data_IF_573130889616
#
_entry.id   IF_573130889616
#
_cell.length_a   1.000
_cell.length_b   1.000
_cell.length_c   1.000
_cell.angle_alpha   90.00
_cell.angle_beta   90.00
_cell.angle_gamma   90.00
#
_symmetry.space_group_name_H-M   'P 1'
#
loop_
_entity.id
_entity.type
_entity.pdbx_description
1 polymer ?
#
# COMPACT_ATOMS: atom_id res chain seq x y z
N UNK A 1 -14.62 6.26 78.32
CA UNK A 1 -13.77 5.72 77.47
C UNK A 1 -14.47 6.29 76.12
N UNK A 2 -13.70 7.65 75.82
CA UNK A 2 -14.25 8.40 74.41
C UNK A 2 -13.20 7.68 73.66
N UNK A 3 -13.83 7.40 72.21
CA UNK A 3 -12.80 6.64 71.31
C UNK A 3 -12.97 8.02 70.17
N UNK A 4 -11.58 8.64 69.86
CA UNK A 4 -11.31 9.35 68.99
C UNK A 4 -11.44 8.89 67.73
N UNK A 5 -12.63 9.19 66.88
CA UNK A 5 -12.55 9.32 65.29
C UNK A 5 -11.79 10.25 64.91
N UNK A 6 -10.50 9.96 64.47
CA UNK A 6 -9.41 10.49 63.65
C UNK A 6 -9.90 10.31 62.56
N UNK A 7 -10.93 11.57 61.81
CA UNK A 7 -11.10 11.53 60.58
C UNK A 7 -9.56 11.62 59.42
N UNK A 8 -9.85 10.23 59.37
CA UNK A 8 -8.84 9.92 57.86
C UNK A 8 -9.29 11.04 56.66
N UNK A 9 -8.01 11.81 56.57
CA UNK A 9 -8.05 12.70 55.81
C UNK A 9 -7.80 12.05 54.45
N UNK A 10 -8.77 11.91 53.66
CA UNK A 10 -8.64 10.61 52.73
C UNK A 10 -8.17 11.66 51.16
N UNK A 11 -7.12 10.74 51.15
CA UNK A 11 -5.67 11.72 50.14
C UNK A 11 -6.65 12.04 49.12
N UNK A 12 -6.42 13.76 48.50
CA UNK A 12 -7.03 13.76 47.25
C UNK A 12 -6.94 13.00 46.03
N UNK A 13 -7.89 12.34 45.74
CA UNK A 13 -8.32 11.59 44.42
C UNK A 13 -7.45 12.13 43.78
N UNK A 14 -6.30 11.70 42.75
CA UNK A 14 -6.02 13.06 41.70
C UNK A 14 -7.09 13.15 40.49
N UNK A 15 -7.76 14.29 40.16
CA UNK A 15 -8.48 14.55 39.70
C UNK A 15 -7.93 15.03 37.85
N UNK A 16 -7.10 14.64 37.87
CA UNK A 16 -6.80 14.17 36.08
C UNK A 16 -6.19 12.84 35.63
N UNK A 17 -6.02 12.83 34.25
CA UNK A 17 -5.00 11.30 33.73
C UNK A 17 -3.63 11.83 34.65
N UNK A 18 -3.24 10.55 35.35
CA UNK A 18 -1.80 10.92 34.97
C UNK A 18 -0.50 10.91 33.92
N UNK A 19 -0.15 11.65 33.84
CA UNK A 19 0.69 11.74 32.40
C UNK A 19 0.87 10.64 31.72
N UNK A 20 1.10 9.14 32.44
CA UNK A 20 1.19 7.47 31.46
C UNK A 20 0.12 7.19 30.87
N UNK A 21 -1.08 7.86 31.40
CA UNK A 21 -2.59 7.84 31.29
C UNK A 21 -2.95 8.35 29.53
N UNK A 22 -2.59 9.96 29.78
CA UNK A 22 -2.27 10.73 28.40
C UNK A 22 -1.76 10.45 27.53
N UNK A 23 -0.68 9.78 27.58
CA UNK A 23 0.56 9.45 26.93
C UNK A 23 -0.31 8.31 25.98
N UNK A 24 -0.82 7.24 26.63
CA UNK A 24 -1.45 6.15 26.37
C UNK A 24 -2.37 6.50 25.14
N UNK A 25 -3.47 7.39 25.63
CA UNK A 25 -4.38 8.10 24.83
C UNK A 25 -4.19 8.31 23.42
N UNK A 26 -2.85 9.10 23.72
CA UNK A 26 -2.34 9.85 22.63
C UNK A 26 -1.83 9.05 21.72
N UNK A 27 -1.11 7.50 22.14
CA UNK A 27 -1.01 6.99 21.36
C UNK A 27 -2.08 5.81 20.55
N UNK A 28 -2.77 5.62 21.07
CA UNK A 28 -4.12 4.79 20.78
C UNK A 28 -4.74 5.59 19.71
N UNK A 29 -4.69 6.67 19.70
CA UNK A 29 -5.38 7.76 19.08
C UNK A 29 -4.65 8.14 17.60
N UNK A 30 -3.09 8.48 17.96
CA UNK A 30 -2.03 8.02 16.60
C UNK A 30 -2.15 7.10 15.97
N UNK A 31 -2.55 5.78 16.78
CA UNK A 31 -2.48 4.82 15.66
C UNK A 31 -4.11 4.35 15.03
N UNK A 32 -4.59 5.00 15.50
CA UNK A 32 -6.21 5.04 14.66
C UNK A 32 -6.33 5.69 13.95
N UNK A 33 -5.75 6.95 13.80
CA UNK A 33 -5.60 7.82 13.08
C UNK A 33 -4.42 7.42 11.43
N UNK A 34 -3.62 6.54 12.19
CA UNK A 34 -2.65 6.05 10.70
C UNK A 34 -3.46 4.98 10.47
N UNK A 35 -4.15 4.18 10.58
CA UNK A 35 -5.10 3.58 10.00
C UNK A 35 -5.87 3.91 9.34
N UNK A 36 -6.39 4.58 9.73
CA UNK A 36 -7.59 5.50 9.02
C UNK A 36 -7.32 6.15 7.64
N UNK A 37 -5.65 6.67 7.56
CA UNK A 37 -5.03 7.38 6.94
C UNK A 37 -4.25 6.09 5.41
N UNK A 38 -4.16 5.04 6.42
CA UNK A 38 -3.18 4.02 5.63
C UNK A 38 -4.56 3.48 4.92
N UNK A 39 -5.75 3.38 4.93
CA UNK A 39 -7.08 2.56 4.20
C UNK A 39 -7.16 3.96 2.92
N UNK A 40 -7.28 4.89 3.00
CA UNK A 40 -7.37 6.03 2.54
C UNK A 40 -6.25 6.22 1.22
N UNK A 41 -4.92 5.99 1.47
CA UNK A 41 -3.16 5.73 0.94
C UNK A 41 -3.34 4.65 0.01
N UNK A 42 -3.79 3.61 0.86
CA UNK A 42 -4.08 1.78 -0.20
C UNK A 42 -5.14 2.48 -1.21
N UNK A 43 -5.82 3.08 -1.33
CA UNK A 43 -6.98 3.17 -2.37
C UNK A 43 -6.24 3.86 -3.64
N UNK A 44 -5.45 5.14 -2.94
CA UNK A 44 -4.82 6.15 -4.36
C UNK A 44 -3.77 5.02 -4.94
N UNK A 45 -2.70 4.56 -4.19
CA UNK A 45 -1.78 3.67 -4.46
C UNK A 45 -2.54 2.64 -5.80
N UNK A 46 -3.39 2.04 -6.10
CA UNK A 46 -4.17 1.16 -6.58
C UNK A 46 -4.67 1.84 -7.74
N UNK A 47 -5.35 2.54 -7.41
CA UNK A 47 -6.10 3.67 -8.64
C UNK A 47 -5.26 4.50 -9.13
N UNK A 48 -4.00 4.90 -8.84
CA UNK A 48 -3.08 5.65 -9.95
C UNK A 48 -2.58 4.98 -10.55
N UNK A 49 -2.51 3.91 -10.77
CA UNK A 49 -1.58 2.96 -12.21
C UNK A 49 -3.11 2.63 -13.17
N UNK A 50 -3.90 2.01 -12.21
CA UNK A 50 -5.60 1.68 -13.26
C UNK A 50 -5.29 3.62 -13.85
N UNK A 51 -5.33 4.46 -14.16
CA UNK A 51 -5.46 5.35 -14.56
C UNK A 51 -4.35 6.13 -15.26
N UNK A 52 -3.74 6.01 -15.03
CA UNK A 52 -2.43 6.01 -16.07
C UNK A 52 -2.37 4.82 -17.22
N UNK A 53 -2.34 3.43 -16.98
CA UNK A 53 -2.79 2.73 -18.14
C UNK A 53 -3.99 3.05 -18.94
N UNK A 54 -5.28 3.37 -18.79
CA UNK A 54 -6.11 4.22 -19.31
C UNK A 54 -5.84 4.93 -20.16
N UNK A 55 -5.16 6.23 -19.55
CA UNK A 55 -4.84 7.02 -20.16
C UNK A 55 -3.75 6.80 -21.17
N UNK A 56 -2.77 5.68 -20.94
CA UNK A 56 -1.59 5.14 -22.08
C UNK A 56 -2.64 4.86 -23.13
N UNK A 57 -3.02 3.35 -22.32
CA UNK A 57 -3.81 3.02 -23.95
C UNK A 57 -4.48 3.70 -25.16
N UNK A 58 -5.34 5.17 -24.19
CA UNK A 58 -6.07 5.99 -25.18
C UNK A 58 -4.84 6.84 -25.69
N UNK A 59 -4.03 7.22 -25.48
CA UNK A 59 -2.73 7.92 -26.37
C UNK A 59 -2.21 7.04 -27.22
N UNK A 60 -1.84 5.73 -26.64
CA UNK A 60 -1.06 4.93 -27.89
C UNK A 60 -2.10 4.63 -29.11
N UNK A 61 -3.47 4.28 -29.04
CA UNK A 61 -4.58 4.29 -29.72
C UNK A 61 -4.36 5.11 -30.72
N UNK A 62 -4.72 6.56 -29.93
CA UNK A 62 -3.94 7.94 -30.88
C UNK A 62 -2.70 8.24 -32.03
N UNK A 63 -2.08 7.82 -31.39
CA UNK A 63 -0.58 7.46 -31.90
C UNK A 63 -0.54 6.29 -32.81
N UNK A 64 -1.25 5.39 -32.94
CA UNK A 64 -1.41 4.41 -33.86
C UNK A 64 -2.07 4.84 -34.90
N UNK A 65 -3.44 5.57 -34.87
CA UNK A 65 -5.02 5.53 -35.94
C UNK A 65 -4.08 6.13 -37.39
N UNK A 66 -4.66 5.50 -38.00
CA UNK A 66 -4.10 5.34 -40.15
C UNK A 66 -4.31 6.88 -40.35
N UNK A 67 -5.42 7.87 -39.80
CA UNK A 67 -5.90 8.86 -39.76
C UNK A 67 -4.90 10.22 -38.99
N UNK A 68 -3.88 9.84 -38.03
CA UNK A 68 -2.96 10.73 -37.34
C UNK A 68 -2.32 11.33 -38.14
N UNK A 69 -1.91 12.34 -38.59
CA UNK A 69 -1.23 13.46 -39.31
C UNK A 69 0.06 13.64 -38.03
N UNK A 70 1.39 13.55 -38.72
CA UNK A 70 2.85 13.33 -38.27
C UNK A 70 2.68 14.11 -36.94
N UNK A 71 2.42 15.61 -36.74
CA UNK A 71 2.75 16.35 -35.51
C UNK A 71 1.75 15.77 -34.02
N UNK A 72 1.03 15.35 -34.71
CA UNK A 72 -0.12 14.68 -33.49
C UNK A 72 0.28 13.61 -32.74
N UNK A 73 0.97 12.55 -33.51
CA UNK A 73 1.45 11.64 -33.60
C UNK A 73 2.51 12.00 -32.01
N UNK A 74 3.68 13.03 -32.75
CA UNK A 74 4.70 13.21 -31.73
C UNK A 74 4.49 13.56 -30.90
N UNK A 75 3.23 14.73 -30.54
CA UNK A 75 2.90 15.64 -29.38
C UNK A 75 2.21 14.39 -28.39
N UNK A 76 1.24 13.58 -29.02
CA UNK A 76 0.81 12.35 -28.58
C UNK A 76 1.86 11.36 -27.73
N UNK A 77 2.97 11.16 -28.49
CA UNK A 77 3.79 10.19 -28.25
C UNK A 77 4.72 10.66 -26.75
N UNK A 78 5.21 11.76 -27.00
CA UNK A 78 5.79 12.47 -25.84
C UNK A 78 4.82 12.85 -24.87
N UNK A 79 3.60 13.39 -24.96
CA UNK A 79 2.37 13.19 -23.64
C UNK A 79 2.65 11.84 -23.01
N UNK A 80 2.69 10.83 -23.97
CA UNK A 80 2.04 9.43 -23.32
C UNK A 80 3.71 8.82 -22.36
N UNK A 81 4.82 9.51 -23.02
CA UNK A 81 6.29 9.23 -21.98
C UNK A 81 6.04 10.21 -21.11
N UNK A 82 5.76 11.44 -20.59
CA UNK A 82 5.42 12.25 -19.87
C UNK A 82 4.52 11.70 -19.00
N UNK A 83 3.32 11.15 -18.93
CA UNK A 83 2.66 10.53 -18.41
C UNK A 83 2.71 9.35 -17.61
N UNK A 84 3.56 8.41 -18.27
CA UNK A 84 4.30 7.28 -18.23
C UNK A 84 5.83 7.49 -16.97
N UNK A 85 6.20 8.77 -16.96
CA UNK A 85 7.38 8.88 -16.10
C UNK A 85 6.72 9.81 -14.62
N UNK A 86 5.86 10.37 -14.96
CA UNK A 86 5.16 11.01 -13.80
C UNK A 86 3.85 9.98 -12.98
N UNK A 87 3.13 9.17 -13.63
CA UNK A 87 2.92 8.30 -12.75
C UNK A 87 3.83 6.92 -12.33
N UNK A 88 4.81 6.57 -12.62
CA UNK A 88 5.99 5.74 -12.21
C UNK A 88 6.50 6.70 -10.90
N UNK A 89 6.67 7.88 -10.82
CA UNK A 89 7.32 8.59 -10.16
C UNK A 89 6.13 8.93 -8.70
N UNK A 90 5.13 9.33 -9.14
CA UNK A 90 4.34 9.06 -8.15
C UNK A 90 3.14 8.17 -7.38
N UNK A 91 3.54 6.56 -8.07
CA UNK A 91 3.70 5.37 -7.64
C UNK A 91 4.68 5.23 -6.51
N UNK A 92 5.63 5.65 -7.01
CA UNK A 92 7.26 5.01 -6.23
C UNK A 92 6.80 6.37 -4.88
N UNK A 93 6.41 7.59 -5.22
CA UNK A 93 6.21 7.97 -3.77
C UNK A 93 5.41 7.42 -2.98
N UNK A 94 4.20 6.98 -3.38
CA UNK A 94 3.09 6.53 -2.70
C UNK A 94 3.25 5.47 -2.02
N UNK A 95 4.05 4.65 -2.64
CA UNK A 95 4.69 3.26 -2.12
C UNK A 95 5.87 3.77 -0.87
N UNK A 96 6.85 4.93 -1.50
CA UNK A 96 7.22 5.27 -0.09
C UNK A 96 6.96 5.56 1.28
N UNK A 97 5.00 5.80 1.35
CA UNK A 97 4.62 6.60 2.38
C UNK A 97 4.04 5.84 3.04
N UNK A 98 3.55 4.87 2.30
CA UNK A 98 2.81 3.54 2.75
C UNK A 98 4.30 2.61 3.33
N UNK A 99 5.24 2.51 3.31
CA UNK A 99 6.32 2.31 4.16
C UNK A 99 6.54 2.83 5.12
N UNK A 100 6.59 4.33 5.27
CA UNK A 100 7.02 5.06 6.12
C UNK A 100 5.93 4.74 7.31
N UNK A 101 4.57 4.86 6.76
CA UNK A 101 3.33 4.52 7.80
C UNK A 101 3.32 3.42 8.34
N UNK A 102 3.18 2.25 7.60
CA UNK A 102 4.16 0.76 8.14
C UNK A 102 4.85 0.70 9.60
N UNK A 103 6.01 1.19 8.98
CA UNK A 103 7.30 1.64 10.19
C UNK A 103 6.16 2.38 11.29
N UNK A 104 5.78 3.50 11.24
CA UNK A 104 5.52 3.40 12.58
C UNK A 104 4.33 2.93 12.91
N UNK A 105 3.14 2.52 12.09
CA UNK A 105 2.52 1.38 13.02
C UNK A 105 2.47 0.22 13.63
N UNK A 106 4.09 -0.66 13.24
CA UNK A 106 4.90 -1.25 13.95
C UNK A 106 5.51 -0.92 15.17
N UNK A 107 6.05 0.77 15.30
CA UNK A 107 6.46 1.19 16.35
C UNK A 107 5.18 1.23 17.67
N UNK A 108 4.10 1.74 17.06
CA UNK A 108 3.14 1.95 17.72
C UNK A 108 2.18 0.24 18.71
N UNK A 109 2.44 -0.19 17.64
CA UNK A 109 1.84 -1.92 17.95
C UNK A 109 2.87 -2.20 19.14
N UNK A 110 3.65 -1.86 19.00
CA UNK A 110 4.92 -3.20 19.88
C UNK A 110 4.84 -1.74 21.84
N UNK A 111 4.87 -0.56 21.24
CA UNK A 111 4.41 0.55 22.27
C UNK A 111 3.38 -0.11 23.28
N UNK A 112 2.10 -0.18 22.87
CA UNK A 112 1.03 -0.46 22.81
C UNK A 112 0.57 -1.48 23.88
N UNK A 113 1.21 -2.52 23.05
CA UNK A 113 1.61 -4.18 23.66
C UNK A 113 0.05 -4.61 22.87
N UNK A 114 -0.06 -4.17 21.55
CA UNK A 114 -1.18 -4.14 20.69
C UNK A 114 -0.72 -6.05 20.02
N UNK A 115 -1.83 -6.46 19.03
CA UNK A 115 -1.29 -7.85 18.35
C UNK A 115 -0.84 -7.34 17.01
N UNK A 116 0.08 -8.00 16.44
CA UNK A 116 0.60 -7.50 15.21
C UNK A 116 -0.71 -7.16 14.19
N UNK A 117 -1.26 -6.23 13.22
CA UNK A 117 -2.12 -5.83 12.61
C UNK A 117 -1.32 -5.67 11.49
N UNK A 118 -0.22 -4.76 11.34
CA UNK A 118 1.00 -4.45 10.39
C UNK A 118 1.24 -5.56 9.84
N UNK A 119 1.61 -6.84 10.64
CA UNK A 119 2.46 -7.76 9.47
C UNK A 119 1.58 -8.81 9.26
N UNK A 120 1.45 -8.65 8.28
CA UNK A 120 0.29 -9.30 7.35
C UNK A 120 0.82 -11.05 7.39
N UNK A 121 2.08 -11.16 7.02
CA UNK A 121 2.98 -12.78 7.84
C UNK A 121 3.01 -13.00 8.91
N UNK A 122 2.94 -12.12 9.85
CA UNK A 122 2.87 -12.96 11.27
C UNK A 122 1.28 -12.87 11.58
N UNK A 123 0.59 -12.05 10.86
CA UNK A 123 -0.36 -12.63 11.13
C UNK A 123 -1.52 -13.94 10.26
N UNK A 124 -0.48 -14.03 9.73
CA UNK A 124 -1.22 -15.58 8.99
C UNK A 124 -0.79 -16.70 10.03
N UNK A 125 0.46 -16.60 10.65
CA UNK A 125 0.98 -17.42 11.55
C UNK A 125 -0.37 -17.25 13.03
N UNK A 126 -0.24 -16.00 13.10
CA UNK A 126 -1.19 -15.71 14.86
C UNK A 126 -2.55 -16.21 14.27
N UNK A 127 -3.08 -15.93 13.23
CA UNK A 127 -4.54 -16.33 12.91
C UNK A 127 -4.88 -18.09 12.86
N UNK A 128 -3.67 -18.99 12.64
CA UNK A 128 -3.77 -20.16 12.75
C UNK A 128 -3.72 -20.70 14.27
N UNK A 129 -2.93 -20.10 15.13
CA UNK A 129 -3.21 -20.26 16.76
C UNK A 129 -3.73 -20.00 17.34
N UNK A 130 -4.57 -18.56 17.29
CA UNK A 130 -5.96 -18.60 18.00
C UNK A 130 -7.17 -19.88 17.61
N UNK A 131 -6.57 -20.77 18.85
CA UNK A 131 -7.79 -22.34 18.82
C UNK A 131 -9.56 -21.57 19.42
N UNK A 132 -9.94 -21.96 18.50
CA UNK A 132 -11.19 -23.25 18.76
C UNK A 132 -11.78 -24.30 18.05
N UNK A 133 -11.84 -25.09 18.72
CA UNK A 133 -11.66 -26.88 17.69
C UNK A 133 -10.03 -28.02 17.48
N UNK A 134 -9.86 -28.57 18.89
CA UNK A 134 -9.03 -29.27 19.22
C UNK A 134 -9.20 -30.95 17.72
N UNK A 135 -10.17 -30.67 16.85
CA UNK A 135 -10.45 -32.30 16.54
C UNK A 135 -10.36 -31.97 15.28
N UNK A 136 -9.49 -30.71 13.90
CA UNK A 136 -9.32 -30.74 12.92
C UNK A 136 -7.73 -30.90 12.31
N UNK A 137 -7.05 -31.10 13.24
CA UNK A 137 -5.97 -30.92 12.87
C UNK A 137 -4.94 -31.57 11.42
N UNK A 138 -5.57 -32.81 10.63
CA UNK A 138 -5.31 -33.72 9.20
C UNK A 138 -5.51 -32.65 8.14
N UNK A 139 -7.03 -32.01 7.98
CA UNK A 139 -7.54 -30.90 7.10
C UNK A 139 -6.52 -29.57 7.36
N UNK A 140 -6.27 -29.45 8.11
CA UNK A 140 -5.59 -28.17 8.29
C UNK A 140 -4.31 -27.90 7.90
N UNK A 141 -3.13 -28.84 8.00
CA UNK A 141 -2.08 -29.37 7.72
C UNK A 141 -2.37 -29.53 6.37
N UNK A 142 -3.02 -30.15 5.59
CA UNK A 142 -3.51 -30.04 4.19
C UNK A 142 -3.85 -28.67 3.78
N UNK A 143 -4.40 -28.21 4.24
CA UNK A 143 -5.04 -26.23 3.83
C UNK A 143 -3.43 -25.67 3.83
N UNK A 144 -2.66 -25.93 4.78
CA UNK A 144 -1.46 -25.35 5.03
C UNK A 144 -0.42 -25.27 3.94
N UNK A 145 -0.70 -26.63 3.61
CA UNK A 145 0.56 -27.04 2.36
C UNK A 145 -0.30 -26.76 0.89
N UNK A 146 -0.98 -26.72 0.74
CA UNK A 146 -1.23 -26.26 -0.61
C UNK A 146 -1.54 -24.57 -0.08
N UNK A 147 -1.63 -24.08 0.50
CA UNK A 147 -1.60 -22.69 1.28
C UNK A 147 -0.19 -22.31 0.45
N UNK A 148 0.95 -22.92 1.00
CA UNK A 148 2.47 -22.85 0.92
C UNK A 148 2.94 -23.13 -0.36
N UNK A 149 2.85 -23.89 -1.17
CA UNK A 149 2.09 -24.30 -2.31
C UNK A 149 1.75 -23.31 -3.46
N UNK A 150 0.76 -22.72 -3.49
CA UNK A 150 0.53 -21.72 -3.75
C UNK A 150 1.31 -20.00 -3.61
N UNK A 151 1.43 -20.09 -2.64
CA UNK A 151 2.64 -18.77 -1.97
C UNK A 151 4.44 -18.84 -2.64
N UNK A 152 4.45 -20.48 -2.75
CA UNK A 152 5.65 -20.27 -3.28
C UNK A 152 5.46 -20.26 -4.93
N UNK A 153 4.46 -20.08 -5.52
CA UNK A 153 4.71 -19.65 -6.79
C UNK A 153 4.83 -18.23 -7.24
N UNK A 154 6.50 -18.25 -8.26
CA UNK A 154 6.92 -17.11 -8.21
C UNK A 154 6.18 -15.65 -8.51
N UNK A 155 4.91 -16.14 -9.38
CA UNK A 155 4.22 -14.55 -9.61
C UNK A 155 3.53 -13.93 -8.26
N UNK A 156 3.03 -14.78 -7.24
CA UNK A 156 2.90 -14.63 -6.11
C UNK A 156 3.69 -13.56 -4.82
N UNK A 157 5.13 -14.38 -4.99
CA UNK A 157 6.59 -13.67 -4.62
C UNK A 157 6.96 -12.36 -5.51
N UNK A 158 6.24 -12.01 -6.29
CA UNK A 158 6.92 -10.66 -6.89
C UNK A 158 6.16 -9.34 -6.48
N UNK A 159 7.18 -8.34 -5.90
CA UNK A 159 6.52 -7.28 -5.31
C UNK A 159 6.05 -6.78 -6.51
N UNK A 160 4.55 -6.60 -5.95
CA UNK A 160 3.69 -5.43 -7.01
C UNK A 160 4.16 -4.59 -7.57
N UNK A 161 4.26 -3.84 -6.73
CA UNK A 161 5.21 -2.70 -7.31
C UNK A 161 6.12 -2.81 -8.38
N UNK A 162 6.89 -3.36 -8.42
CA UNK A 162 7.86 -4.17 -9.23
C UNK A 162 6.95 -4.08 -10.71
N UNK A 163 6.13 -5.36 -10.54
CA UNK A 163 5.01 -5.82 -11.46
C UNK A 163 4.49 -4.20 -12.44
N UNK A 164 4.27 -3.47 -11.63
CA UNK A 164 3.48 -2.01 -11.63
C UNK A 164 4.59 -1.42 -12.57
N UNK A 165 5.32 -0.93 -12.17
CA UNK A 165 6.78 -0.04 -12.31
C UNK A 165 7.06 -0.49 -14.05
N UNK A 166 7.04 -2.35 -14.61
CA UNK A 166 7.62 -3.05 -15.75
C UNK A 166 6.58 -2.48 -16.24
N UNK A 167 5.78 -2.50 -15.70
CA UNK A 167 4.38 -2.21 -16.79
C UNK A 167 4.17 -0.92 -17.62
N UNK A 168 4.13 0.44 -16.75
CA UNK A 168 4.56 1.45 -16.91
C UNK A 168 5.86 1.96 -17.93
N UNK A 169 7.16 1.15 -17.24
CA UNK A 169 8.13 1.33 -17.89
C UNK A 169 8.25 0.91 -19.36
N UNK A 170 7.47 -0.18 -19.57
CA UNK A 170 7.10 -0.70 -20.75
C UNK A 170 6.39 -0.05 -21.65
N UNK A 171 5.53 0.40 -21.54
CA UNK A 171 4.25 1.38 -21.99
C UNK A 171 5.18 2.69 -22.20
N UNK A 172 5.77 3.32 -21.17
CA UNK A 172 6.74 4.65 -22.03
C UNK A 172 7.67 4.13 -22.83
N UNK A 173 8.52 3.17 -22.84
CA UNK A 173 9.38 2.37 -24.08
C UNK A 173 9.07 2.52 -25.33
N UNK A 174 7.40 1.78 -25.28
CA UNK A 174 6.52 1.85 -26.23
C UNK A 174 5.91 3.31 -26.89
N UNK A 175 6.11 4.08 -26.07
CA UNK A 175 5.59 5.67 -26.91
C UNK A 175 7.08 6.44 -27.59
N UNK A 176 8.04 5.96 -26.52
CA UNK A 176 9.23 6.20 -27.02
C UNK A 176 9.73 5.38 -28.33
N UNK A 177 9.11 4.31 -28.57
CA UNK A 177 9.68 3.62 -30.05
C UNK A 177 8.91 4.09 -30.78
N UNK A 178 7.23 4.53 -31.01
CA UNK A 178 6.70 5.21 -31.85
C UNK A 178 7.02 6.36 -32.34
N UNK A 179 7.45 7.49 -31.17
CA UNK A 179 7.64 8.69 -31.06
C UNK A 179 9.82 8.60 -32.30
N UNK A 180 10.35 7.60 -31.81
CA UNK A 180 11.61 7.36 -33.20
C UNK A 180 11.28 6.84 -34.66
N UNK A 181 10.14 5.82 -34.56
CA UNK A 181 9.66 5.56 -35.59
C UNK A 181 9.19 6.75 -36.72
N UNK A 182 8.53 7.58 -36.09
CA UNK A 182 7.88 8.77 -36.69
C UNK A 182 9.06 9.84 -37.02
N UNK A 183 9.81 9.64 -36.40
CA UNK A 183 11.20 10.98 -36.59
C UNK A 183 11.98 10.08 -37.70
N UNK A 184 12.36 9.09 -38.21
CA UNK A 184 13.48 8.25 -38.73
C UNK A 184 12.99 7.60 -39.71
N UNK A 185 11.84 7.27 -39.92
CA UNK A 185 10.56 6.87 -40.83
C UNK A 185 9.65 7.07 -41.34
N UNK A 186 9.21 8.19 -41.46
CA UNK A 186 8.21 8.80 -41.60
C UNK A 186 6.97 8.16 -42.36
N UNK A 187 7.08 7.40 -42.97
CA UNK A 187 5.90 6.51 -44.18
C UNK A 187 6.01 5.72 -43.85
N UNK A 188 6.27 5.24 -42.57
CA UNK A 188 6.17 3.77 -41.68
C UNK A 188 5.09 3.88 -41.42
N UNK A 189 4.32 5.04 -41.55
CA UNK A 189 3.12 4.72 -40.03
C UNK A 189 2.00 5.65 -40.55
N UNK A 190 2.09 6.08 -42.37
CA UNK A 190 1.28 6.80 -43.41
C UNK A 190 0.42 5.83 -43.98
#
# INVERSE_FOLDING_TARGET
MSIDHDPMVAAPVPTGPTRAWAEVEREQFAYQMLVQRGTGTNGLLWQTPSLALAAQAFLLTLSLGEDTIRPVRIVVSVLGMAIGFMSMQLMAKQHWYYELDQAELRRLERVLDLPPIAHRVDQIESHGTIGWAPTRSAARRDRMAWRNRVWALPWVNLKSYGVWQSGLCLIALANAAVLVAVLVVPDLLN
#
